data_IF_681074936095
#
_entry.id   IF_681074936095
#
_cell.length_a   1.000
_cell.length_b   1.000
_cell.length_c   1.000
_cell.angle_alpha   90.00
_cell.angle_beta   90.00
_cell.angle_gamma   90.00
#
_symmetry.space_group_name_H-M   'P 1'
#
loop_
_entity.id
_entity.type
_entity.pdbx_description
1 polymer ?
#
# COMPACT_ATOMS: atom_id res chain seq x y z
N UNK A 1 4.56 0.40 3.37
CA UNK A 1 3.41 0.46 1.79
C UNK A 1 2.46 0.29 2.94
N UNK A 2 2.01 -0.32 4.14
CA UNK A 2 0.85 -0.67 4.56
C UNK A 2 -0.17 0.50 4.99
N UNK A 3 1.15 1.48 5.48
CA UNK A 3 -0.34 2.98 5.75
C UNK A 3 -0.31 3.37 4.54
N UNK A 4 0.03 3.49 3.35
CA UNK A 4 -0.24 4.03 2.07
C UNK A 4 -1.54 3.75 1.53
N UNK A 5 -1.30 1.82 1.57
CA UNK A 5 -2.90 1.64 1.04
C UNK A 5 -3.61 1.66 1.49
N UNK A 6 -3.95 1.87 2.92
CA UNK A 6 -4.51 2.22 4.15
C UNK A 6 -5.31 3.80 3.64
N UNK A 7 -3.98 4.72 3.43
CA UNK A 7 -4.53 5.95 3.15
C UNK A 7 -5.21 6.31 2.04
N UNK A 8 -4.66 5.82 1.02
CA UNK A 8 -5.22 5.39 0.24
C UNK A 8 -6.98 5.62 -0.42
N UNK A 9 -8.02 4.53 0.55
CA UNK A 9 -9.22 4.41 0.82
C UNK A 9 -9.73 5.44 1.54
N UNK A 10 -8.47 5.75 2.80
CA UNK A 10 -9.52 7.62 3.21
C UNK A 10 -8.98 8.63 2.54
N UNK A 11 -8.62 8.57 1.48
CA UNK A 11 -7.96 10.14 0.83
C UNK A 11 -9.12 9.48 -0.77
N UNK A 12 -9.64 8.76 -0.77
CA UNK A 12 -10.41 8.62 -2.26
C UNK A 12 -9.25 8.17 -3.17
N UNK A 13 -8.23 7.84 -2.96
CA UNK A 13 -7.32 7.84 -4.28
C UNK A 13 -7.30 6.57 -4.79
N UNK A 14 -7.90 6.41 -5.91
CA UNK A 14 -7.82 4.95 -6.69
C UNK A 14 -6.66 4.48 -7.01
N UNK A 15 -6.85 3.23 -7.73
CA UNK A 15 -5.48 2.48 -8.51
C UNK A 15 -5.54 2.88 -9.95
N UNK A 16 -4.38 2.77 -10.51
CA UNK A 16 -4.10 3.17 -12.40
C UNK A 16 -5.16 1.90 -12.68
N UNK A 17 -4.90 0.96 -11.95
CA UNK A 17 -5.44 -0.27 -12.45
C UNK A 17 -6.09 -1.01 -10.93
N UNK A 18 -7.36 -0.65 -11.13
CA UNK A 18 -8.37 -0.84 -9.96
C UNK A 18 -8.33 -2.53 -9.81
N UNK A 19 -8.22 -3.56 -10.38
CA UNK A 19 -8.47 -5.06 -10.19
C UNK A 19 -6.99 -5.38 -9.97
N UNK A 20 -6.23 -4.73 -10.85
CA UNK A 20 -4.94 -5.69 -10.09
C UNK A 20 -4.41 -5.12 -9.06
N UNK A 21 -4.24 -3.73 -8.69
CA UNK A 21 -3.97 -2.77 -7.52
C UNK A 21 -4.88 -3.13 -6.60
N UNK A 22 -5.91 -3.67 -6.78
CA UNK A 22 -6.63 -4.65 -5.03
C UNK A 22 -6.03 -5.87 -4.94
N UNK A 23 -5.84 -6.59 -5.92
CA UNK A 23 -5.58 -8.17 -5.36
C UNK A 23 -4.30 -7.80 -4.81
N UNK A 24 -3.19 -7.28 -5.14
CA UNK A 24 -2.21 -6.72 -5.20
C UNK A 24 -1.63 -6.03 -3.61
N UNK A 25 -2.80 -5.22 -3.51
CA UNK A 25 -2.74 -4.64 -2.09
C UNK A 25 -3.51 -5.40 -1.18
N UNK A 26 -4.47 -6.45 -1.20
CA UNK A 26 -4.68 -7.43 -0.36
C UNK A 26 -4.14 -8.45 -0.29
N UNK A 27 -3.17 -8.94 -0.73
CA UNK A 27 -2.02 -9.84 -0.89
C UNK A 27 -0.91 -9.13 0.30
N UNK A 28 -0.19 -8.08 -0.31
CA UNK A 28 0.32 -6.97 1.12
C UNK A 28 0.27 -7.15 2.29
N UNK A 29 -1.29 -6.56 2.07
CA UNK A 29 -1.95 -6.04 3.34
C UNK A 29 -1.90 -7.53 4.23
N UNK A 30 -2.41 -8.56 4.00
CA UNK A 30 -2.69 -9.97 4.28
C UNK A 30 -0.88 -10.55 5.02
N UNK A 31 0.47 -10.55 4.22
CA UNK A 31 1.23 -11.14 4.73
C UNK A 31 1.80 -9.59 5.86
N UNK A 32 1.28 -8.44 5.75
CA UNK A 32 1.91 -7.49 7.02
C UNK A 32 1.35 -7.84 8.41
N UNK A 33 -0.07 -7.77 7.94
CA UNK A 33 -1.26 -7.87 9.46
C UNK A 33 -0.94 -9.75 9.84
N UNK A 34 -0.45 -10.76 9.26
CA UNK A 34 -0.11 -11.87 10.23
C UNK A 34 0.95 -11.75 10.66
N UNK A 35 2.16 -10.54 10.18
CA UNK A 35 3.14 -10.63 11.08
C UNK A 35 3.71 -11.87 10.61
N UNK A 36 3.78 -12.44 9.29
CA UNK A 36 4.92 -13.57 8.66
C UNK A 36 6.08 -12.65 8.31
N UNK A 37 7.03 -12.66 9.17
CA UNK A 37 8.18 -12.04 9.46
C UNK A 37 9.25 -13.61 8.89
N UNK A 38 8.39 -14.13 8.07
CA UNK A 38 9.22 -15.35 7.65
C UNK A 38 9.78 -14.94 6.06
N UNK A 39 10.92 -14.25 6.28
CA UNK A 39 11.79 -14.31 4.98
C UNK A 39 12.41 -15.63 4.72
N UNK A 40 12.61 -15.80 3.56
CA UNK A 40 12.41 -14.46 2.12
C UNK A 40 10.72 -14.53 2.23
N UNK A 41 10.22 -13.03 1.51
CA UNK A 41 8.91 -13.15 0.61
C UNK A 41 9.20 -13.92 -0.54
N UNK A 42 7.75 -14.06 -0.71
CA UNK A 42 7.74 -15.05 -2.15
C UNK A 42 8.04 -13.67 -3.11
N UNK A 43 8.84 -14.15 -4.46
CA UNK A 43 9.02 -13.73 -5.75
C UNK A 43 7.83 -12.53 -6.16
N UNK A 44 6.17 -13.85 -6.12
CA UNK A 44 5.36 -13.26 -6.52
C UNK A 44 4.49 -11.86 -5.04
N UNK A 45 4.77 -11.88 -4.41
CA UNK A 45 4.52 -10.62 -3.55
C UNK A 45 6.00 -9.40 -3.54
N UNK A 46 6.79 -9.98 -3.73
CA UNK A 46 8.01 -9.04 -4.43
C UNK A 46 7.43 -7.81 -5.64
N UNK A 47 7.11 -8.34 -6.22
CA UNK A 47 6.57 -7.89 -7.52
C UNK A 47 5.42 -7.42 -7.21
N UNK A 48 4.46 -7.93 -6.88
CA UNK A 48 3.00 -7.10 -6.29
C UNK A 48 3.53 -5.62 -5.61
N UNK A 49 4.30 -5.74 -4.79
CA UNK A 49 4.58 -4.55 -4.09
C UNK A 49 5.28 -3.79 -4.78
N UNK A 50 6.47 -4.02 -6.12
CA UNK A 50 6.56 -3.00 -7.24
C UNK A 50 5.70 -2.79 -8.01
N UNK A 51 4.80 -3.19 -8.24
CA UNK A 51 3.67 -2.82 -9.12
C UNK A 51 3.09 -1.81 -8.00
N UNK A 52 2.59 -2.27 -7.19
CA UNK A 52 1.98 -0.99 -6.17
C UNK A 52 2.71 -0.15 -6.38
N UNK A 53 4.03 -0.35 -6.17
CA UNK A 53 5.38 0.81 -5.95
C UNK A 53 5.01 1.80 -7.19
N UNK A 54 4.71 1.71 -7.94
CA UNK A 54 4.95 2.60 -9.76
C UNK A 54 3.54 2.70 -10.03
N UNK A 55 2.37 2.70 -9.43
CA UNK A 55 1.31 2.73 -9.48
C UNK A 55 0.64 4.33 -8.84
N UNK A 56 0.41 4.97 -10.59
CA UNK A 56 0.05 6.70 -10.31
C UNK A 56 -0.71 6.71 -8.92
N UNK A 57 -1.77 6.06 -8.22
CA UNK A 57 -2.75 6.53 -7.14
C UNK A 57 -1.55 6.22 -6.11
N UNK A 58 -1.32 5.11 -5.61
CA UNK A 58 -0.03 4.96 -5.05
C UNK A 58 1.02 5.89 -4.67
N UNK A 59 1.84 6.14 -5.83
CA UNK A 59 2.78 7.67 -5.32
C UNK A 59 1.93 8.81 -5.29
N UNK A 60 0.73 8.90 -5.49
CA UNK A 60 -0.13 10.06 -5.78
C UNK A 60 -0.24 10.72 -3.77
N UNK A 61 -0.93 9.20 -3.43
CA UNK A 61 -0.99 9.21 -1.93
C UNK A 61 0.16 9.08 -1.42
N UNK A 62 1.25 8.98 -1.41
CA UNK A 62 2.29 8.87 -1.16
C UNK A 62 3.11 10.38 -0.96
N UNK A 63 2.81 11.14 -2.22
CA UNK A 63 3.33 12.25 -2.21
C UNK A 63 1.67 13.69 -1.25
N UNK A 64 1.48 12.92 -0.47
CA UNK A 64 0.32 13.10 0.23
C UNK A 64 0.43 12.41 1.50
N UNK A 65 1.91 12.02 1.54
CA UNK A 65 1.81 11.20 3.00
C UNK A 65 2.17 12.69 4.61
N UNK A 66 2.39 13.44 4.16
CA UNK A 66 2.34 14.74 5.18
C UNK A 66 0.69 14.76 5.49
N UNK A 67 0.22 14.29 4.99
CA UNK A 67 -1.63 14.37 5.39
C UNK A 67 -2.10 13.43 6.34
N UNK A 68 -1.88 12.47 6.21
CA UNK A 68 -1.75 11.35 6.95
C UNK A 68 -0.93 10.77 8.53
N UNK A 69 0.41 11.50 7.97
CA UNK A 69 1.62 11.55 9.27
C UNK A 69 1.32 12.36 10.42
N UNK A 70 0.70 13.85 9.60
CA UNK A 70 0.68 14.60 10.67
C UNK A 70 -0.79 14.37 11.11
N UNK A 71 -1.68 13.79 10.59
CA UNK A 71 -2.83 13.44 11.60
C UNK A 71 -2.46 12.26 12.82
N UNK A 72 -1.47 11.24 12.57
CA UNK A 72 -1.39 10.38 13.22
C UNK A 72 -0.85 10.71 14.70
N UNK A 73 0.54 11.84 14.44
CA UNK A 73 1.40 12.73 15.18
C UNK A 73 0.52 13.89 15.59
N UNK A 74 -0.50 13.99 15.80
CA UNK A 74 -1.24 15.27 16.25
C UNK A 74 -2.22 14.56 17.58
N UNK A 75 -1.75 13.43 18.18
CA UNK A 75 -2.30 12.74 19.51
C UNK A 75 -1.52 12.84 20.46
#
# INVERSE_FOLDING_TARGET
MAAILRAMDSLGIRFDNEDQGMEDAGDVLEVIVTMRDMEPFSPELLLAMKRLWADSGVQQCFSRSNEYQLNDSAK
#
